data_IF_035907743792
#
_entry.id   IF_035907743792
#
_cell.length_a   1.000
_cell.length_b   1.000
_cell.length_c   1.000
_cell.angle_alpha   90.00
_cell.angle_beta   90.00
_cell.angle_gamma   90.00
#
_symmetry.space_group_name_H-M   'P 1'
#
loop_
_entity.id
_entity.type
_entity.pdbx_description
1 polymer ?
#
# COMPACT_ATOMS: atom_id res chain seq x y z
N UNK A 1 3.17 15.19 2.60
CA UNK A 1 1.80 14.33 3.37
C UNK A 1 2.04 14.56 4.84
N UNK A 2 0.60 14.40 5.42
CA UNK A 2 0.60 14.91 6.75
C UNK A 2 0.69 13.36 7.11
N UNK A 3 0.82 12.26 8.16
CA UNK A 3 0.25 11.33 8.69
C UNK A 3 -0.40 11.34 9.95
N UNK A 4 -1.29 10.34 10.22
CA UNK A 4 -2.10 10.24 11.01
C UNK A 4 -2.09 9.19 11.67
N UNK A 5 -1.56 8.77 12.98
CA UNK A 5 -1.22 7.37 13.70
C UNK A 5 -2.07 6.76 14.84
N UNK A 6 -2.81 6.04 14.88
CA UNK A 6 -4.04 5.21 15.28
C UNK A 6 -3.47 4.10 15.89
N UNK A 7 -3.15 3.61 17.15
CA UNK A 7 -2.99 1.79 17.66
C UNK A 7 -4.52 1.38 17.54
N UNK A 8 -4.73 0.14 17.18
CA UNK A 8 -6.01 -0.94 17.59
C UNK A 8 -5.89 -1.08 18.72
N UNK A 9 -7.13 -1.83 19.13
CA UNK A 9 -7.23 -2.43 20.68
C UNK A 9 -6.41 -3.57 20.66
N UNK A 10 -6.08 -4.17 19.29
CA UNK A 10 -5.43 -5.42 18.94
C UNK A 10 -3.52 -5.18 18.47
N UNK A 11 -3.35 -3.85 18.80
CA UNK A 11 -1.95 -3.82 18.99
C UNK A 11 -1.47 -3.35 17.23
N UNK A 12 -2.64 -3.56 16.58
CA UNK A 12 -2.23 -3.13 14.56
C UNK A 12 -2.09 -1.35 14.92
N UNK A 13 -1.21 -0.92 14.06
CA UNK A 13 -0.73 0.47 14.17
C UNK A 13 -0.95 1.04 12.47
N UNK A 14 -2.26 1.80 12.67
CA UNK A 14 -2.32 2.59 11.33
C UNK A 14 -1.95 3.67 11.06
N UNK A 15 -1.31 3.70 10.06
CA UNK A 15 -0.93 4.77 9.02
C UNK A 15 -1.89 5.41 8.58
N UNK A 16 -2.69 6.54 8.45
CA UNK A 16 -3.71 7.55 7.83
C UNK A 16 -3.00 8.52 6.86
N UNK A 17 -2.87 8.80 6.02
CA UNK A 17 -2.64 10.26 4.99
C UNK A 17 -4.42 10.26 3.94
N UNK A 18 -4.19 11.69 3.60
CA UNK A 18 -4.91 11.60 2.58
C UNK A 18 -4.00 12.71 1.30
N UNK A 19 -4.64 12.21 0.16
CA UNK A 19 -4.46 12.69 -0.95
C UNK A 19 -5.70 13.52 -1.64
N UNK A 20 -5.51 14.87 -1.84
CA UNK A 20 -6.67 15.71 -2.64
C UNK A 20 -5.96 15.63 -3.99
N UNK A 21 -4.84 15.54 -4.67
CA UNK A 21 -4.35 15.81 -5.83
C UNK A 21 -5.54 14.52 -6.86
N UNK A 22 -5.30 15.05 -8.00
CA UNK A 22 -6.11 14.69 -9.24
C UNK A 22 -5.15 14.24 -10.32
N UNK A 23 -3.90 14.96 -10.50
CA UNK A 23 -3.15 14.89 -11.63
C UNK A 23 -2.39 13.91 -11.74
N UNK A 24 -1.87 12.87 -12.87
CA UNK A 24 -1.42 11.88 -12.60
C UNK A 24 -0.36 11.83 -12.05
N UNK A 25 0.41 12.77 -12.50
CA UNK A 25 2.11 12.83 -11.74
C UNK A 25 2.03 13.43 -10.10
N UNK A 26 1.38 13.60 -9.63
CA UNK A 26 1.18 13.69 -8.38
C UNK A 26 0.41 12.69 -7.53
N UNK A 27 -0.43 12.00 -8.28
CA UNK A 27 -1.21 11.17 -7.62
C UNK A 27 -0.07 9.77 -7.96
N UNK A 28 0.79 9.96 -8.69
CA UNK A 28 2.28 8.69 -8.80
C UNK A 28 3.11 9.38 -7.55
N UNK A 29 3.69 10.57 -7.00
CA UNK A 29 4.36 10.88 -6.35
C UNK A 29 3.54 10.61 -5.31
N UNK A 30 2.47 10.64 -4.66
CA UNK A 30 1.57 10.43 -3.89
C UNK A 30 1.61 9.06 -3.11
N UNK A 31 1.89 8.19 -4.49
CA UNK A 31 1.51 6.63 -3.99
C UNK A 31 3.23 6.52 -3.66
N UNK A 32 4.37 6.54 -4.74
CA UNK A 32 5.63 6.59 -4.14
C UNK A 32 6.28 7.43 -2.76
N UNK A 33 5.03 8.46 -1.95
CA UNK A 33 5.48 8.65 -0.79
C UNK A 33 5.27 7.55 0.10
N UNK A 34 3.73 7.26 -0.46
CA UNK A 34 3.23 6.28 0.72
C UNK A 34 3.98 4.95 0.50
N UNK A 35 4.35 4.28 -0.44
CA UNK A 35 5.09 3.38 -0.14
C UNK A 35 6.50 3.50 0.59
N UNK A 36 7.33 4.51 0.09
CA UNK A 36 8.47 4.81 0.71
C UNK A 36 8.39 5.15 2.52
N UNK A 37 6.95 5.71 2.84
CA UNK A 37 6.69 5.30 4.71
C UNK A 37 6.17 4.33 4.58
N UNK A 38 6.13 3.30 4.29
CA UNK A 38 5.36 1.63 4.32
C UNK A 38 6.67 0.70 4.69
N UNK A 39 7.69 1.49 3.55
CA UNK A 39 9.42 0.43 3.46
C UNK A 39 9.83 0.80 4.58
N UNK A 40 10.13 2.25 4.69
CA UNK A 40 10.45 2.56 6.45
C UNK A 40 10.34 2.20 7.94
N UNK A 41 8.85 1.02 7.51
CA UNK A 41 8.44 0.52 9.11
C UNK A 41 8.50 -0.60 8.45
N UNK A 42 9.79 -1.64 7.24
CA UNK A 42 9.48 -3.00 7.47
C UNK A 42 10.63 -3.84 8.45
N UNK A 43 11.04 -2.94 8.84
CA UNK A 43 12.31 -3.68 10.02
C UNK A 43 11.32 -3.99 10.71
N UNK A 44 10.23 -2.96 11.18
CA UNK A 44 9.34 -3.31 12.60
C UNK A 44 7.89 -4.76 12.51
N UNK A 45 7.98 -4.34 10.38
CA UNK A 45 6.52 -5.43 10.22
C UNK A 45 7.23 -6.76 9.60
N UNK A 46 8.56 -6.90 9.51
CA UNK A 46 8.53 -8.15 9.04
C UNK A 46 8.86 -9.15 10.64
N UNK A 47 8.25 -9.97 10.02
CA UNK A 47 8.44 -11.08 11.24
C UNK A 47 9.01 -12.66 10.23
N UNK A 48 9.51 -13.44 10.98
CA UNK A 48 9.86 -14.73 10.44
C UNK A 48 9.17 -15.41 9.83
N UNK A 49 7.47 -15.51 9.72
CA UNK A 49 6.32 -15.77 8.48
C UNK A 49 5.99 -14.65 7.72
N UNK A 50 6.63 -13.43 7.56
CA UNK A 50 6.55 -12.92 6.21
C UNK A 50 6.68 -12.83 4.97
N UNK A 51 5.69 -12.89 4.36
CA UNK A 51 6.07 -13.69 2.61
C UNK A 51 5.72 -12.70 1.66
N UNK A 52 4.35 -11.76 1.68
CA UNK A 52 3.89 -10.73 0.90
C UNK A 52 4.11 -9.42 1.57
N UNK A 53 4.26 -8.57 0.36
CA UNK A 53 3.89 -7.02 0.56
C UNK A 53 2.56 -6.61 -0.48
N UNK A 54 1.61 -6.62 0.48
CA UNK A 54 0.38 -6.54 -0.18
C UNK A 54 0.02 -4.53 -0.81
N UNK A 55 -0.25 -4.63 -2.08
CA UNK A 55 -0.55 -3.17 -2.33
C UNK A 55 -2.23 -3.19 -2.57
N UNK A 56 -2.69 -2.49 -1.99
CA UNK A 56 -4.18 -3.25 -1.60
C UNK A 56 -4.69 -1.59 -2.19
N UNK A 57 -5.87 -2.33 -3.15
CA UNK A 57 -6.23 -1.10 -4.17
C UNK A 57 -7.98 -1.16 -4.15
N UNK A 58 -8.64 -0.17 -3.10
CA UNK A 58 -9.76 -0.61 -2.39
C UNK A 58 -10.70 1.40 -3.20
N UNK A 59 -11.46 0.51 -4.44
CA UNK A 59 -12.11 1.46 -5.02
C UNK A 59 -13.50 1.99 -4.13
N UNK A 60 -13.88 0.89 -3.00
CA UNK A 60 -14.73 1.87 -3.09
C UNK A 60 -14.71 3.10 -1.57
N UNK A 61 -13.91 2.64 -0.77
CA UNK A 61 -12.80 3.58 0.03
C UNK A 61 -12.32 4.82 -0.32
N UNK A 62 -11.97 4.72 -2.10
CA UNK A 62 -11.14 5.66 -2.60
C UNK A 62 -9.63 5.62 -1.76
N UNK A 63 -9.52 3.95 -1.08
CA UNK A 63 -8.12 4.06 -0.38
C UNK A 63 -7.20 3.03 -1.17
N UNK A 64 -6.23 3.19 -0.77
CA UNK A 64 -5.02 2.56 -1.01
C UNK A 64 -3.92 2.42 0.38
N UNK A 65 -3.69 1.05 0.30
CA UNK A 65 -2.96 0.50 1.35
C UNK A 65 -2.15 -0.36 1.21
N UNK A 66 -1.10 -0.52 2.25
CA UNK A 66 0.77 -1.37 1.96
C UNK A 66 0.13 -2.40 3.40
N UNK A 67 0.54 -3.48 3.65
CA UNK A 67 0.65 -4.25 4.04
C UNK A 67 1.46 -5.49 4.36
N UNK A 68 2.62 -5.95 4.89
CA UNK A 68 2.50 -6.71 4.76
C UNK A 68 2.25 -8.36 5.54
N UNK A 69 2.25 -9.33 5.01
CA UNK A 69 1.49 -10.78 5.73
C UNK A 69 2.05 -11.88 5.00
N UNK A 70 1.35 -12.64 5.78
CA UNK A 70 1.84 -14.59 5.59
C UNK A 70 1.51 -14.67 4.35
N UNK A 71 1.97 -16.32 4.50
CA UNK A 71 1.88 -16.62 2.63
C UNK A 71 0.57 -17.15 2.54
N UNK A 72 -0.28 -17.02 3.67
CA UNK A 72 -1.74 -17.20 3.55
C UNK A 72 -2.60 -16.56 3.55
N UNK A 73 -2.63 -15.22 4.11
CA UNK A 73 -2.32 -13.57 3.97
C UNK A 73 -3.35 -12.93 4.60
N UNK A 74 -3.51 -14.05 5.70
CA UNK A 74 -4.27 -14.24 6.94
C UNK A 74 -4.15 -13.34 8.06
N UNK A 75 -2.72 -12.96 8.20
CA UNK A 75 -2.41 -12.46 8.92
C UNK A 75 -1.49 -11.12 9.14
N UNK A 76 -1.79 -10.37 9.02
CA UNK A 76 -1.26 -8.69 8.40
C UNK A 76 -0.12 -8.54 9.34
N UNK A 77 0.94 -7.73 9.49
CA UNK A 77 1.93 -7.30 10.29
C UNK A 77 1.47 -6.27 10.98
N UNK A 78 2.63 -5.49 12.10
CA UNK A 78 2.09 -4.84 13.35
C UNK A 78 1.58 -3.34 12.64
N UNK A 79 2.33 -2.87 11.54
CA UNK A 79 1.85 -1.70 10.95
C UNK A 79 1.43 -1.44 9.50
N UNK A 80 0.12 -1.10 9.37
CA UNK A 80 -0.92 -0.66 7.97
C UNK A 80 -0.34 0.72 8.03
N UNK A 81 -0.20 0.61 6.44
CA UNK A 81 0.02 2.42 5.57
C UNK A 81 -1.10 2.43 5.25
N UNK A 82 -1.62 3.72 4.88
CA UNK A 82 -3.07 3.83 4.35
C UNK A 82 -3.10 5.42 3.83
N UNK A 83 -3.13 5.39 2.57
CA UNK A 83 -3.40 6.56 1.50
C UNK A 83 -4.85 6.60 1.22
N UNK A 84 -5.94 8.15 1.24
CA UNK A 84 -7.33 7.83 0.99
C UNK A 84 -7.24 9.09 -0.30
N UNK A 85 -7.97 8.83 -0.83
CA UNK A 85 -7.81 9.94 -1.99
C UNK A 85 -9.32 10.25 -1.79
N UNK A 86 -9.01 12.03 -1.39
CA UNK A 86 -10.37 12.79 -1.24
C UNK A 86 -10.87 13.23 -2.58
N UNK A 87 -10.13 13.17 -3.80
CA UNK A 87 -9.90 14.52 -4.92
C UNK A 87 -10.88 13.40 -5.68
N UNK A 88 -11.12 12.33 -5.57
CA UNK A 88 -11.82 11.11 -6.68
C UNK A 88 -13.35 11.43 -6.50
N UNK A 89 -14.11 11.02 -6.94
CA UNK A 89 -15.31 10.92 -6.78
C UNK A 89 -16.05 9.75 -7.96
N UNK A 90 -16.52 8.65 -7.65
CA UNK A 90 -16.81 7.84 -8.35
C UNK A 90 -16.09 6.82 -8.99
N UNK A 91 -16.41 6.33 -10.33
CA UNK A 91 -15.29 4.98 -10.71
C UNK A 91 -14.21 6.12 -11.60
N UNK A 92 -14.05 7.27 -11.36
CA UNK A 92 -12.58 8.07 -11.37
C UNK A 92 -11.20 7.17 -11.07
N UNK A 93 -11.50 6.88 -9.44
CA UNK A 93 -10.38 6.22 -8.96
C UNK A 93 -10.51 4.89 -9.28
N UNK A 94 -10.91 4.17 -9.81
CA UNK A 94 -11.24 2.35 -10.32
C UNK A 94 -10.71 2.30 -11.42
N UNK A 95 -10.49 3.75 -12.53
CA UNK A 95 -9.33 3.68 -13.10
C UNK A 95 -8.46 3.60 -13.34
N UNK A 96 -7.59 4.56 -12.31
CA UNK A 96 -6.25 4.82 -11.97
C UNK A 96 -5.56 3.53 -11.19
N UNK A 97 -6.18 2.62 -10.92
CA UNK A 97 -5.71 0.76 -10.41
C UNK A 97 -4.46 0.34 -11.67
N UNK A 98 -4.68 0.52 -12.59
CA UNK A 98 -3.98 0.02 -13.43
C UNK A 98 -2.55 0.75 -14.00
N UNK A 99 -2.85 1.89 -14.08
CA UNK A 99 -1.44 3.27 -13.84
C UNK A 99 -0.94 3.48 -12.94
N UNK A 100 -1.54 3.11 -11.57
CA UNK A 100 -1.39 2.92 -9.67
C UNK A 100 -0.31 1.75 -10.08
N UNK A 101 -0.72 0.47 -10.23
CA UNK A 101 0.13 -0.86 -10.42
C UNK A 101 1.59 -0.60 -11.28
N UNK A 102 1.42 0.03 -12.42
CA UNK A 102 2.71 0.22 -13.34
C UNK A 102 3.17 0.82 -12.52
N UNK A 103 2.88 2.16 -12.50
CA UNK A 103 4.13 2.95 -11.45
C UNK A 103 4.65 2.31 -10.44
N UNK A 104 3.63 1.83 -9.38
CA UNK A 104 4.12 0.77 -8.24
C UNK A 104 5.44 -0.27 -8.74
N UNK A 105 5.48 -0.91 -9.69
CA UNK A 105 6.02 -2.12 -10.35
C UNK A 105 7.27 -1.52 -10.62
N UNK A 106 7.33 -0.58 -11.66
CA UNK A 106 8.35 0.33 -12.04
C UNK A 106 9.32 0.94 -10.37
N UNK A 107 8.48 1.02 -9.57
CA UNK A 107 9.28 2.33 -8.53
C UNK A 107 10.05 0.54 -7.84
N UNK A 108 9.22 -0.20 -7.59
CA UNK A 108 9.58 -1.42 -6.88
C UNK A 108 10.60 -1.60 -7.11
N UNK A 109 11.64 -1.96 -8.62
CA UNK A 109 12.71 -1.84 -9.13
C UNK A 109 13.62 -1.54 -8.71
N UNK A 110 13.44 0.05 -8.42
CA UNK A 110 14.23 0.93 -8.56
C UNK A 110 14.23 1.61 -6.72
N UNK A 111 13.77 0.67 -5.58
CA UNK A 111 13.68 0.90 -4.78
C UNK A 111 14.48 0.04 -3.43
N UNK A 112 15.68 0.57 -3.20
CA UNK A 112 16.48 -0.23 -2.49
C UNK A 112 15.64 -1.10 -0.69
N UNK A 113 15.34 0.36 -0.13
CA UNK A 113 14.31 -0.17 0.86
C UNK A 113 13.24 -1.51 0.42
N UNK A 114 13.10 -1.81 -0.54
CA UNK A 114 12.29 -2.89 -0.46
C UNK A 114 12.82 -3.94 -1.07
N UNK A 115 14.01 -3.85 -1.97
CA UNK A 115 14.52 -4.74 -2.54
C UNK A 115 15.41 -5.34 -1.72
N UNK A 116 15.90 -4.71 -0.39
CA UNK A 116 16.82 -5.17 0.75
C UNK A 116 15.87 -6.23 1.88
N UNK A 117 14.45 -6.47 1.65
CA UNK A 117 13.72 -7.68 2.06
C UNK A 117 13.33 -8.34 1.12
N UNK A 118 12.90 -9.94 1.39
CA UNK A 118 12.71 -10.97 0.42
C UNK A 118 11.21 -11.10 0.16
N UNK A 119 10.53 -9.79 0.71
CA UNK A 119 8.59 -10.14 0.10
C UNK A 119 8.90 -10.29 -1.16
N UNK A 120 7.43 -10.96 -1.69
CA UNK A 120 6.69 -11.31 -2.73
C UNK A 120 5.75 -9.37 -2.63
N UNK A 121 5.83 -8.99 -3.62
CA UNK A 121 5.12 -7.59 -4.36
C UNK A 121 4.29 -7.86 -4.80
N UNK A 122 2.24 -7.95 -4.46
CA UNK A 122 1.43 -8.38 -5.09
C UNK A 122 0.22 -7.14 -5.01
N UNK A 123 -0.52 -7.05 -5.91
CA UNK A 123 -1.30 -6.15 -6.15
C UNK A 123 -2.65 -6.57 -5.81
N UNK A 124 -3.36 -6.10 -5.27
CA UNK A 124 -4.91 -6.47 -5.07
C UNK A 124 -5.97 -5.53 -5.05
N UNK A 125 -6.84 -5.81 -6.00
CA UNK A 125 -8.16 -5.52 -6.35
C UNK A 125 -9.09 -5.55 -5.83
N UNK A 126 -9.74 -5.02 -4.27
CA UNK A 126 -11.06 -5.48 -4.12
C UNK A 126 -11.18 -6.53 -3.02
N UNK A 127 -10.67 -7.79 -3.53
CA UNK A 127 -10.92 -9.23 -2.60
C UNK A 127 -9.19 -9.69 -2.82
N UNK A 128 -8.71 -9.46 -1.64
CA UNK A 128 -7.29 -10.24 -1.30
C UNK A 128 -6.77 -11.75 -1.62
N UNK A 129 -8.04 -12.62 -1.86
CA UNK A 129 -7.52 -13.76 -2.50
C UNK A 129 -6.92 -13.92 -4.03
N UNK A 130 -7.53 -12.61 -4.79
CA UNK A 130 -7.39 -12.16 -6.04
C UNK A 130 -6.15 -11.38 -6.23
N UNK A 131 -4.87 -12.05 -6.03
CA UNK A 131 -3.33 -11.25 -5.78
C UNK A 131 -2.86 -11.60 -7.63
N UNK A 132 -2.18 -10.16 -7.94
CA UNK A 132 -1.86 -10.04 -9.11
C UNK A 132 -0.54 -9.99 -8.64
N UNK A 133 0.91 -10.32 -9.08
CA UNK A 133 2.14 -10.44 -8.71
C UNK A 133 2.61 -9.53 -9.86
N UNK A 134 3.36 -8.38 -8.93
CA UNK A 134 4.01 -6.94 -9.46
C UNK A 134 5.46 -7.66 -9.60
#
# INVERSE_FOLDING_TARGET
MNWTTETSDAGVIRHTANCAETVDQDVQAALYRCADYAFSLLEDNIQDDSMFCLFIWDAKDSAFSIVVTDEKKGSDAKHRVTLSFTGFSGDGFSNLADSAKYWLTDYLTTCPSFLAFSLLAAFVRGDRAKVELM
#
